data_IF_960114691902
#
_entry.id   IF_960114691902
#
_cell.length_a   1.000
_cell.length_b   1.000
_cell.length_c   1.000
_cell.angle_alpha   90.00
_cell.angle_beta   90.00
_cell.angle_gamma   90.00
#
_symmetry.space_group_name_H-M   'P 1'
#
loop_
_entity.id
_entity.type
_entity.pdbx_description
1 polymer ?
#
# COMPACT_ATOMS: atom_id res chain seq x y z
N UNK A 1 18.77 -75.84 -24.16
CA UNK A 1 17.75 -74.74 -22.99
C UNK A 1 18.44 -73.40 -23.44
N UNK A 2 17.15 -72.87 -24.22
CA UNK A 2 17.10 -71.45 -24.59
C UNK A 2 16.55 -70.71 -23.55
N UNK A 3 17.80 -69.58 -23.02
CA UNK A 3 16.77 -68.44 -21.75
C UNK A 3 16.38 -67.60 -23.09
N UNK A 4 15.19 -67.25 -23.16
CA UNK A 4 14.42 -66.01 -23.22
C UNK A 4 14.26 -64.65 -22.19
N UNK A 5 15.54 -63.93 -22.50
CA UNK A 5 15.16 -62.72 -21.70
C UNK A 5 14.35 -61.71 -22.42
N UNK A 6 13.51 -61.07 -21.50
CA UNK A 6 12.04 -60.40 -21.81
C UNK A 6 12.61 -59.18 -20.96
N UNK A 7 13.00 -58.21 -21.77
CA UNK A 7 13.13 -56.65 -21.77
C UNK A 7 12.06 -56.35 -21.34
N UNK A 8 11.62 -55.67 -20.06
CA UNK A 8 10.25 -54.84 -19.83
C UNK A 8 10.68 -53.40 -20.16
N UNK A 9 10.06 -53.24 -21.02
CA UNK A 9 10.00 -51.94 -21.42
C UNK A 9 9.29 -50.69 -20.37
N UNK A 10 9.37 -49.68 -19.51
CA UNK A 10 8.87 -49.13 -18.75
C UNK A 10 8.12 -47.92 -19.54
N UNK A 11 7.39 -47.39 -19.82
CA UNK A 11 6.76 -46.21 -20.51
C UNK A 11 6.54 -45.25 -19.70
N UNK A 12 7.12 -44.45 -19.36
CA UNK A 12 7.39 -43.44 -18.37
C UNK A 12 6.09 -42.27 -19.07
N UNK A 13 4.69 -42.76 -19.08
CA UNK A 13 3.68 -41.78 -19.55
C UNK A 13 4.07 -40.17 -18.38
N UNK A 14 5.04 -39.63 -19.62
CA UNK A 14 5.16 -37.75 -19.18
C UNK A 14 3.39 -37.33 -19.14
N UNK A 15 2.59 -37.18 -18.87
CA UNK A 15 1.12 -36.50 -18.36
C UNK A 15 1.70 -35.15 -18.27
N UNK A 16 1.66 -34.64 -19.84
CA UNK A 16 1.51 -33.29 -19.92
C UNK A 16 0.07 -33.00 -19.10
N UNK A 17 0.46 -31.89 -17.95
CA UNK A 17 -0.52 -31.10 -17.15
C UNK A 17 -0.75 -30.12 -18.12
N UNK A 18 -2.04 -30.53 -18.60
CA UNK A 18 -2.78 -29.01 -19.15
C UNK A 18 -2.41 -28.01 -18.44
N UNK A 19 -1.81 -27.17 -18.63
CA UNK A 19 -1.69 -25.80 -17.63
C UNK A 19 -3.05 -24.93 -17.78
N UNK A 20 -3.65 -25.41 -16.73
CA UNK A 20 -5.07 -24.52 -16.51
C UNK A 20 -4.84 -22.91 -17.09
N UNK A 21 -5.59 -22.39 -18.63
CA UNK A 21 -5.96 -21.61 -18.89
C UNK A 21 -7.03 -20.88 -18.16
N UNK A 22 -6.83 -19.74 -17.48
CA UNK A 22 -7.64 -18.93 -17.02
C UNK A 22 -8.71 -18.25 -17.68
N UNK A 23 -9.93 -17.86 -17.76
CA UNK A 23 -10.81 -16.97 -19.00
C UNK A 23 -10.63 -15.77 -18.55
N UNK A 24 -10.69 -14.69 -19.16
CA UNK A 24 -11.28 -13.03 -18.79
C UNK A 24 -12.52 -13.00 -19.65
N UNK A 25 -13.08 -13.65 -18.92
CA UNK A 25 -14.93 -13.70 -19.21
C UNK A 25 -15.19 -12.55 -19.04
N UNK A 26 -16.90 -11.81 -18.90
CA UNK A 26 -17.64 -10.93 -18.17
C UNK A 26 -17.84 -10.84 -17.45
N UNK A 27 -18.01 -11.86 -16.82
CA UNK A 27 -17.98 -11.68 -15.13
C UNK A 27 -16.69 -11.77 -14.47
N UNK A 28 -15.34 -12.08 -14.80
CA UNK A 28 -14.33 -11.53 -14.76
C UNK A 28 -14.22 -10.22 -15.23
N UNK A 29 -14.19 -9.69 -15.80
CA UNK A 29 -14.35 -7.82 -16.38
C UNK A 29 -15.08 -7.31 -15.41
N UNK A 30 -16.50 -8.09 -15.07
CA UNK A 30 -17.92 -7.23 -13.84
C UNK A 30 -16.68 -6.76 -12.69
N UNK A 31 -16.00 -8.26 -12.04
CA UNK A 31 -15.57 -8.56 -10.66
C UNK A 31 -14.20 -7.33 -10.98
N UNK A 32 -13.14 -7.62 -11.77
CA UNK A 32 -12.28 -6.51 -12.02
C UNK A 32 -12.31 -5.53 -12.10
N UNK A 33 -13.84 -4.59 -12.65
CA UNK A 33 -14.66 -3.26 -12.77
C UNK A 33 -14.69 -2.28 -11.29
N UNK A 34 -15.30 -3.71 -10.60
CA UNK A 34 -15.33 -2.92 -9.20
C UNK A 34 -13.97 -3.16 -8.49
N UNK A 35 -13.66 -4.11 -8.47
CA UNK A 35 -12.27 -3.94 -7.51
C UNK A 35 -11.46 -2.42 -7.92
N UNK A 36 -11.32 -2.31 -9.24
CA UNK A 36 -10.84 -0.95 -9.87
C UNK A 36 -11.55 0.24 -9.25
N UNK A 37 -12.78 0.03 -8.95
CA UNK A 37 -13.48 1.45 -8.34
C UNK A 37 -13.11 1.69 -6.60
N UNK A 38 -13.39 0.26 -6.45
CA UNK A 38 -12.95 0.05 -4.39
C UNK A 38 -11.66 0.55 -4.42
N UNK A 39 -10.67 0.61 -5.08
CA UNK A 39 -9.39 1.05 -5.07
C UNK A 39 -9.03 2.28 -5.38
N UNK A 40 -9.95 2.94 -6.60
CA UNK A 40 -9.75 4.30 -7.03
C UNK A 40 -10.00 5.27 -6.04
N UNK A 41 -11.70 4.47 -5.30
CA UNK A 41 -12.14 5.17 -4.03
C UNK A 41 -10.55 5.55 -2.61
N UNK A 42 -9.83 4.54 -2.39
CA UNK A 42 -9.16 4.54 -1.47
C UNK A 42 -7.67 5.17 -1.85
N UNK A 43 -7.72 5.29 -2.94
CA UNK A 43 -6.55 6.08 -3.11
C UNK A 43 -6.64 7.87 -3.97
N UNK A 44 -8.04 7.85 -4.19
CA UNK A 44 -8.10 8.92 -4.25
C UNK A 44 -7.90 9.90 -2.50
N UNK A 45 -7.93 9.19 -1.45
CA UNK A 45 -8.06 9.90 -0.66
C UNK A 45 -6.49 10.23 -0.33
N UNK A 46 -5.39 9.62 -0.92
CA UNK A 46 -3.95 9.89 -1.04
C UNK A 46 -3.84 11.06 -1.64
N UNK A 47 -4.57 11.27 -2.47
CA UNK A 47 -4.50 12.77 -3.32
C UNK A 47 -4.80 14.16 -2.35
N UNK A 48 -5.57 14.22 -1.38
CA UNK A 48 -5.94 14.66 -0.63
C UNK A 48 -4.79 15.52 0.01
N UNK A 49 -4.06 14.52 0.38
CA UNK A 49 -2.86 14.36 1.67
C UNK A 49 -1.99 16.01 0.78
N UNK A 50 -1.49 16.66 1.53
CA UNK A 50 -1.29 18.07 1.05
C UNK A 50 -0.04 18.38 1.67
N UNK A 51 0.54 17.90 3.16
CA UNK A 51 1.62 18.01 3.87
C UNK A 51 1.53 17.29 4.71
N UNK A 52 3.39 16.74 5.12
CA UNK A 52 3.62 15.65 6.05
C UNK A 52 4.49 16.65 7.07
N UNK A 53 4.77 16.56 7.97
CA UNK A 53 5.20 16.92 9.14
C UNK A 53 6.07 16.09 10.49
N UNK A 54 7.12 15.76 10.23
CA UNK A 54 7.54 15.28 11.56
C UNK A 54 7.48 15.99 13.17
N UNK A 55 6.72 15.60 13.86
CA UNK A 55 6.51 16.27 15.07
C UNK A 55 7.90 16.41 15.92
N UNK A 56 8.10 17.39 16.69
CA UNK A 56 9.21 17.30 17.46
C UNK A 56 8.41 17.39 19.16
N UNK A 57 9.71 16.96 19.92
CA UNK A 57 8.97 16.71 21.03
C UNK A 57 9.28 17.87 22.15
N UNK A 58 10.35 18.65 21.80
CA UNK A 58 11.21 19.36 22.58
C UNK A 58 10.15 20.94 22.55
N UNK A 59 9.14 20.91 21.69
CA UNK A 59 8.46 22.73 21.56
C UNK A 59 7.07 22.42 21.23
N UNK A 60 6.33 23.24 21.17
CA UNK A 60 4.91 23.22 20.60
C UNK A 60 5.14 23.14 19.00
N UNK A 61 4.45 22.07 18.23
CA UNK A 61 4.25 21.42 17.20
C UNK A 61 3.28 22.55 15.99
N UNK A 62 3.04 24.23 16.01
CA UNK A 62 2.13 25.09 15.53
C UNK A 62 2.31 24.91 14.05
N UNK A 63 0.83 24.82 13.33
CA UNK A 63 0.81 24.30 11.80
C UNK A 63 -0.37 25.24 11.56
N UNK A 64 0.02 25.43 10.36
CA UNK A 64 -1.18 26.56 9.39
C UNK A 64 -0.09 27.09 8.42
N UNK A 65 -0.82 28.38 7.66
CA UNK A 65 -0.67 28.94 6.51
C UNK A 65 0.28 30.22 6.64
N UNK A 66 -0.01 30.95 8.07
CA UNK A 66 0.99 31.86 8.41
C UNK A 66 2.63 31.34 8.43
N UNK A 67 3.34 32.31 8.63
CA UNK A 67 4.79 32.04 8.96
C UNK A 67 5.26 31.97 9.87
N UNK A 68 4.60 32.79 10.69
CA UNK A 68 4.78 31.98 12.71
C UNK A 68 5.05 30.63 12.82
N UNK A 69 4.24 30.22 12.12
CA UNK A 69 4.20 28.73 12.51
C UNK A 69 5.27 27.56 12.20
N UNK A 70 5.34 26.48 12.74
CA UNK A 70 6.41 26.02 13.21
C UNK A 70 6.30 25.01 11.81
N UNK A 71 5.46 24.48 11.39
CA UNK A 71 4.99 23.62 10.00
C UNK A 71 4.21 24.66 9.32
N UNK A 72 4.42 25.55 8.55
CA UNK A 72 4.23 26.36 7.64
C UNK A 72 3.62 25.63 6.03
N UNK A 73 2.03 25.49 6.31
CA UNK A 73 1.41 25.22 5.08
C UNK A 73 2.27 25.87 3.73
N UNK A 74 2.27 25.04 2.78
CA UNK A 74 2.06 26.05 0.75
C UNK A 74 1.11 26.56 0.61
N UNK A 75 0.17 26.37 1.44
CA UNK A 75 -1.32 27.06 0.18
C UNK A 75 -1.77 27.96 1.56
N UNK A 76 -1.35 29.24 1.05
CA UNK A 76 -1.77 30.68 1.17
C UNK A 76 -3.17 31.35 1.51
N UNK A 77 -4.49 29.57 1.17
CA UNK A 77 -5.43 29.90 1.14
C UNK A 77 -5.86 29.35 2.60
N UNK A 78 -4.89 28.54 3.16
CA UNK A 78 -4.81 27.50 4.67
C UNK A 78 -5.50 28.63 5.76
N UNK A 79 -6.14 28.28 6.96
CA UNK A 79 -6.31 29.06 7.93
C UNK A 79 -4.69 29.52 8.44
N UNK A 80 -4.37 30.66 9.01
CA UNK A 80 -3.11 31.13 8.92
C UNK A 80 -2.41 30.06 10.28
N UNK A 81 -3.77 29.68 11.27
CA UNK A 81 -2.80 28.78 12.74
C UNK A 81 -4.27 27.55 12.72
N UNK A 82 -4.24 26.78 12.74
CA UNK A 82 -4.84 25.76 12.63
C UNK A 82 -4.80 24.80 14.30
N UNK A 83 -3.70 25.26 15.00
CA UNK A 83 -3.42 24.81 16.79
C UNK A 83 -1.79 24.76 16.94
N UNK A 84 -1.92 24.08 17.50
CA UNK A 84 -0.51 22.96 18.18
C UNK A 84 -0.83 21.85 18.70
N UNK A 85 0.26 20.78 18.38
CA UNK A 85 0.47 19.57 18.78
C UNK A 85 1.55 19.52 19.87
N UNK A 86 1.39 19.23 20.82
CA UNK A 86 2.07 19.42 22.55
C UNK A 86 2.32 18.19 22.78
N UNK A 87 3.74 17.60 22.93
CA UNK A 87 3.96 16.55 23.77
C UNK A 87 3.78 17.15 25.52
N UNK A 88 2.89 16.21 26.23
CA UNK A 88 3.07 16.36 27.51
C UNK A 88 3.08 15.14 28.17
N UNK A 89 4.22 14.90 28.86
CA UNK A 89 4.43 13.48 29.38
C UNK A 89 4.40 12.34 28.56
N UNK A 90 2.88 11.76 28.58
CA UNK A 90 2.24 10.46 28.11
C UNK A 90 1.19 10.41 26.89
N UNK A 91 1.19 12.13 26.99
CA UNK A 91 0.25 12.40 26.31
C UNK A 91 0.59 13.42 25.10
N UNK A 92 -0.34 13.27 24.18
CA UNK A 92 0.02 13.96 22.75
C UNK A 92 -1.17 15.29 22.52
N UNK A 93 -1.51 15.95 22.90
CA UNK A 93 -2.23 17.23 22.68
C UNK A 93 -2.36 17.85 21.55
N UNK A 94 -3.80 18.02 20.94
CA UNK A 94 -3.70 18.67 20.31
C UNK A 94 -4.61 19.61 20.97
N UNK A 95 -4.50 21.29 20.51
CA UNK A 95 -4.61 22.92 20.90
C UNK A 95 -5.45 23.67 19.78
N UNK A 96 -6.44 23.69 20.06
CA UNK A 96 -7.05 24.73 18.39
C UNK A 96 -6.77 26.14 18.75
N UNK A 97 -6.59 26.38 17.75
CA UNK A 97 -6.42 27.79 17.57
C UNK A 97 -7.78 28.73 18.04
N UNK A 98 -7.38 30.10 18.86
CA UNK A 98 -8.90 30.60 19.22
C UNK A 98 -9.56 30.55 18.04
N UNK A 99 -9.36 30.67 17.14
CA UNK A 99 -10.63 31.77 16.33
C UNK A 99 -10.90 30.55 15.23
N UNK A 100 -11.00 29.17 15.00
CA UNK A 100 -11.42 28.13 14.52
C UNK A 100 -12.17 26.97 15.70
N UNK A 101 -12.94 26.66 15.02
CA UNK A 101 -14.07 25.42 15.40
C UNK A 101 -13.63 24.34 14.99
N UNK A 102 -12.67 23.46 15.30
CA UNK A 102 -12.05 22.23 15.07
C UNK A 102 -13.12 20.73 15.84
N UNK A 103 -13.40 20.10 14.69
CA UNK A 103 -14.22 19.10 15.21
C UNK A 103 -13.30 17.58 14.32
N UNK A 104 -13.91 16.23 15.91
CA UNK A 104 -13.62 15.48 15.48
C UNK A 104 -14.37 14.55 14.32
N UNK A 105 -14.51 13.25 14.17
CA UNK A 105 -15.30 12.44 13.15
C UNK A 105 -17.29 12.65 13.12
N UNK A 106 -16.99 12.39 14.79
CA UNK A 106 -18.84 12.74 15.27
C UNK A 106 -19.12 14.05 15.36
N UNK A 107 -18.27 15.15 14.56
CA UNK A 107 -18.59 16.00 14.37
C UNK A 107 -18.96 17.17 15.73
N UNK A 108 -18.23 16.72 17.20
CA UNK A 108 -17.71 17.02 17.97
C UNK A 108 -16.96 18.28 18.46
N UNK A 109 -17.16 19.78 18.72
CA UNK A 109 -16.86 20.61 18.96
C UNK A 109 -15.70 20.92 19.56
N UNK A 110 -14.22 20.55 19.61
CA UNK A 110 -13.20 20.71 20.52
C UNK A 110 -12.10 21.63 20.49
N UNK A 111 -11.28 21.87 21.65
CA UNK A 111 -10.85 23.11 21.83
C UNK A 111 -9.19 22.49 22.35
N UNK A 112 -9.35 20.94 22.84
CA UNK A 112 -7.89 20.41 23.33
C UNK A 112 -8.92 19.09 23.12
N UNK A 113 -7.63 18.22 22.45
CA UNK A 113 -7.93 16.58 22.57
C UNK A 113 -6.42 15.91 22.61
N UNK A 114 -6.55 14.34 23.06
CA UNK A 114 -5.41 13.68 23.57
C UNK A 114 -5.51 12.46 22.21
N UNK A 115 -4.13 12.36 21.50
CA UNK A 115 -4.20 12.04 19.99
C UNK A 115 -3.37 10.71 20.38
N UNK A 116 -3.43 9.98 21.49
CA UNK A 116 -2.82 9.03 21.68
C UNK A 116 -3.62 7.77 21.54
N UNK A 117 -4.79 7.72 21.34
CA UNK A 117 -5.73 7.26 21.21
C UNK A 117 -5.78 6.43 19.53
N UNK A 118 -5.06 5.42 19.23
CA UNK A 118 -4.67 5.34 17.90
C UNK A 118 -5.68 3.74 17.39
N UNK A 119 -6.13 3.98 16.24
CA UNK A 119 -6.51 2.66 15.66
C UNK A 119 -5.29 1.66 15.04
N UNK A 120 -5.89 0.61 14.88
CA UNK A 120 -4.75 -0.60 14.52
C UNK A 120 -3.61 -0.16 13.38
N UNK A 121 -4.12 0.56 12.83
CA UNK A 121 -2.78 1.52 11.55
C UNK A 121 -1.77 2.39 12.30
N UNK A 122 -1.78 3.06 13.66
CA UNK A 122 -1.48 3.70 14.66
C UNK A 122 -1.93 5.42 13.55
N UNK A 123 -2.90 5.35 13.53
CA UNK A 123 -3.58 6.92 13.46
C UNK A 123 -4.33 7.00 14.34
N UNK A 124 -4.15 8.36 14.91
CA UNK A 124 -5.08 9.35 15.73
C UNK A 124 -6.62 9.24 15.27
N UNK A 125 -7.76 9.72 16.54
CA UNK A 125 -8.42 10.76 15.52
C UNK A 125 -8.44 11.47 14.55
N UNK A 126 -9.16 12.09 13.59
CA UNK A 126 -9.16 12.58 13.06
C UNK A 126 -9.83 13.88 12.87
N UNK A 127 -8.93 15.13 12.63
CA UNK A 127 -9.46 16.42 13.24
C UNK A 127 -9.92 17.44 11.96
N UNK A 128 -11.26 17.98 11.84
CA UNK A 128 -11.91 18.60 11.07
C UNK A 128 -11.80 20.03 11.02
N UNK A 129 -11.59 20.87 10.20
CA UNK A 129 -12.14 22.39 9.66
C UNK A 129 -12.16 22.67 8.36
N UNK A 130 -13.61 23.09 7.96
CA UNK A 130 -13.94 23.24 6.70
C UNK A 130 -13.53 22.01 5.86
N UNK A 131 -12.19 22.54 4.61
CA UNK A 131 -12.10 21.73 3.27
C UNK A 131 -10.57 20.63 4.28
N UNK A 132 -10.39 21.07 5.25
CA UNK A 132 -9.39 20.20 5.64
C UNK A 132 -9.60 19.64 7.07
N UNK A 133 -8.55 18.22 6.94
CA UNK A 133 -8.05 17.22 8.25
C UNK A 133 -7.29 17.16 8.32
N UNK A 134 -7.01 16.83 9.15
CA UNK A 134 -5.39 16.08 9.76
C UNK A 134 -5.69 15.18 11.27
N UNK A 135 -4.69 14.10 10.99
CA UNK A 135 -4.12 13.49 12.10
C UNK A 135 -2.95 13.05 12.55
N UNK A 136 -2.48 12.63 13.37
CA UNK A 136 -1.05 12.03 13.57
C UNK A 136 -1.03 10.60 13.21
N UNK A 137 -0.38 9.98 12.63
CA UNK A 137 0.19 8.67 12.22
C UNK A 137 1.72 8.51 13.18
N UNK A 138 1.09 7.65 13.60
CA UNK A 138 2.86 6.75 15.14
C UNK A 138 3.28 6.13 14.52
N UNK A 139 4.62 5.79 14.12
CA UNK A 139 5.06 4.86 13.35
C UNK A 139 6.49 4.38 13.90
N UNK A 140 6.58 3.53 14.89
CA UNK A 140 7.57 3.11 16.13
C UNK A 140 7.57 4.68 16.98
N UNK A 141 8.96 4.98 17.09
CA UNK A 141 9.59 6.02 17.55
C UNK A 141 8.97 7.40 16.51
N UNK A 142 8.46 7.37 15.65
CA UNK A 142 8.29 8.56 14.44
C UNK A 142 6.82 9.15 14.78
N UNK A 143 6.24 10.33 15.28
CA UNK A 143 4.92 10.87 15.20
C UNK A 143 5.52 11.85 13.69
N UNK A 144 4.18 11.57 12.59
CA UNK A 144 4.17 12.21 11.52
C UNK A 144 2.44 12.96 11.71
N UNK A 145 2.43 14.25 11.42
CA UNK A 145 1.21 15.30 11.50
C UNK A 145 1.18 14.97 9.89
N UNK A 146 -0.04 14.56 9.56
CA UNK A 146 -0.61 14.15 7.97
C UNK A 146 -2.04 15.62 7.79
N UNK A 147 -1.23 16.39 6.62
CA UNK A 147 -2.51 17.52 6.83
C UNK A 147 -3.52 17.37 5.41
N UNK A 148 -4.43 17.18 4.65
CA UNK A 148 -5.69 16.80 3.97
C UNK A 148 -6.22 17.80 3.76
N UNK A 149 -6.31 18.50 2.19
CA UNK A 149 -7.42 19.13 1.35
C UNK A 149 -8.16 18.64 0.33
N UNK A 150 -9.85 18.37 1.13
CA UNK A 150 -10.81 18.05 0.47
C UNK A 150 -10.92 18.27 -1.52
N UNK A 151 -10.27 19.61 -1.08
CA UNK A 151 -10.28 20.58 -2.57
C UNK A 151 -8.98 20.69 -3.16
N UNK A 152 -8.48 19.79 -2.59
CA UNK A 152 -6.78 19.85 -3.68
C UNK A 152 -6.88 19.58 -5.34
N UNK A 153 -6.66 20.59 -6.11
CA UNK A 153 -6.72 20.26 -7.72
C UNK A 153 -5.97 19.11 -8.06
N UNK A 154 -5.25 18.76 -7.24
CA UNK A 154 -4.61 17.20 -8.03
C UNK A 154 -5.35 16.19 -7.97
N UNK A 155 -6.71 16.17 -6.96
CA UNK A 155 -7.56 15.53 -7.10
C UNK A 155 -8.74 15.08 -8.42
N UNK A 156 -8.80 16.65 -8.96
CA UNK A 156 -9.31 16.84 -10.16
C UNK A 156 -8.41 16.63 -11.59
N UNK A 157 -7.39 16.66 -11.23
CA UNK A 157 -6.09 16.56 -12.36
C UNK A 157 -5.76 15.10 -12.61
N UNK A 158 -6.43 13.95 -11.69
CA UNK A 158 -5.88 12.68 -11.17
C UNK A 158 -6.79 12.16 -13.01
N UNK A 159 -5.72 11.57 -13.41
CA UNK A 159 -6.29 11.02 -14.97
C UNK A 159 -6.58 9.45 -14.80
N UNK A 160 -7.11 8.84 -13.44
CA UNK A 160 -7.45 7.74 -13.24
C UNK A 160 -5.86 6.21 -13.30
N UNK A 161 -5.86 5.51 -13.17
CA UNK A 161 -5.29 4.22 -12.90
C UNK A 161 -4.73 4.18 -14.68
N UNK A 162 -3.48 3.87 -14.58
CA UNK A 162 -3.22 3.60 -15.84
C UNK A 162 -2.78 1.93 -15.84
N UNK A 163 -3.35 1.27 -16.58
CA UNK A 163 -3.12 -0.42 -16.30
C UNK A 163 -3.13 -1.10 -17.36
N UNK A 164 -2.25 -2.02 -17.58
CA UNK A 164 -2.38 -2.63 -18.88
C UNK A 164 -3.57 -3.76 -19.05
N UNK A 165 -4.12 -4.01 -20.28
CA UNK A 165 -4.93 -5.10 -20.29
C UNK A 165 -4.87 -6.01 -19.63
N UNK A 166 -6.50 -6.39 -19.26
CA UNK A 166 -6.54 -7.89 -19.10
C UNK A 166 -5.94 -9.31 -20.00
N UNK A 167 -5.28 -10.28 -18.93
CA UNK A 167 -4.82 -10.95 -19.47
C UNK A 167 -4.42 -12.09 -18.65
N UNK A 168 -4.54 -13.21 -19.21
CA UNK A 168 -4.78 -14.78 -18.25
C UNK A 168 -3.06 -14.71 -18.11
N UNK A 169 -2.26 -14.66 -19.02
CA UNK A 169 -1.16 -15.09 -18.75
C UNK A 169 -0.22 -14.57 -17.34
N UNK A 170 -0.76 -13.60 -16.41
CA UNK A 170 -0.39 -13.50 -15.23
C UNK A 170 -1.36 -13.98 -14.36
N UNK A 171 -2.07 -14.98 -14.37
CA UNK A 171 -2.75 -15.47 -13.49
C UNK A 171 -2.15 -16.94 -13.16
N UNK A 172 -2.15 -17.13 -11.64
CA UNK A 172 -1.49 -18.48 -11.18
C UNK A 172 -2.07 -19.00 -10.30
N UNK A 173 -2.17 -20.40 -10.43
CA UNK A 173 -2.49 -21.49 -9.25
C UNK A 173 -1.03 -21.05 -8.39
N UNK A 174 -1.44 -20.80 -6.60
CA UNK A 174 -0.01 -20.31 -5.97
C UNK A 174 -1.03 -21.88 -5.56
N UNK A 175 0.68 -22.22 -4.38
CA UNK A 175 0.35 -23.02 -3.31
C UNK A 175 1.38 -22.40 -2.06
N UNK A 176 0.58 -22.34 -0.83
CA UNK A 176 0.86 -21.64 0.05
C UNK A 176 1.29 -22.55 1.55
N UNK A 177 2.63 -22.03 1.51
CA UNK A 177 3.06 -22.26 2.77
C UNK A 177 3.32 -21.19 3.73
N UNK A 178 2.50 -21.79 5.16
CA UNK A 178 2.95 -21.00 6.26
C UNK A 178 3.89 -21.04 7.36
N UNK A 179 4.43 -20.33 7.55
CA UNK A 179 5.92 -20.61 8.60
C UNK A 179 4.85 -20.88 9.92
N UNK A 180 6.05 -21.59 10.60
CA UNK A 180 5.67 -21.79 12.02
C UNK A 180 5.31 -20.86 12.66
N UNK A 181 6.37 -19.74 12.65
CA UNK A 181 6.55 -18.35 13.05
C UNK A 181 6.46 -17.84 12.36
N UNK A 182 5.99 -16.29 12.56
CA UNK A 182 6.44 -15.26 11.68
C UNK A 182 8.07 -15.13 11.46
N UNK A 183 8.43 -14.83 10.30
CA UNK A 183 9.88 -14.68 9.74
C UNK A 183 9.94 -13.06 9.81
N UNK A 184 10.52 -12.85 10.68
CA UNK A 184 11.24 -10.57 11.14
C UNK A 184 12.08 -10.31 9.43
N UNK A 185 11.70 -9.76 8.72
CA UNK A 185 11.95 -9.32 8.05
C UNK A 185 12.64 -8.28 7.56
N UNK A 186 13.65 -7.43 7.74
CA UNK A 186 14.34 -5.75 7.40
C UNK A 186 13.72 -5.34 5.94
N UNK A 187 13.06 -4.40 6.17
CA UNK A 187 12.10 -4.00 4.36
C UNK A 187 12.29 -2.68 4.60
N UNK A 188 12.96 -2.24 3.40
CA UNK A 188 12.95 -0.69 3.49
C UNK A 188 11.66 0.27 2.88
N UNK A 189 11.61 1.50 3.36
CA UNK A 189 10.58 2.35 4.15
C UNK A 189 11.08 3.74 2.88
N UNK A 190 9.85 4.12 2.56
CA UNK A 190 9.50 5.96 1.67
C UNK A 190 10.48 7.27 2.24
N UNK A 191 10.71 6.83 4.31
CA UNK A 191 10.74 7.83 4.72
C UNK A 191 12.43 7.52 5.16
N UNK A 192 13.21 6.53 4.68
CA UNK A 192 14.35 6.19 5.17
C UNK A 192 14.31 5.39 5.58
N UNK A 193 15.91 4.43 5.67
CA UNK A 193 16.26 3.38 6.94
C UNK A 193 15.79 1.88 6.39
N UNK A 194 15.15 1.46 7.56
CA UNK A 194 14.52 -0.10 7.31
C UNK A 194 13.73 -0.17 8.59
N UNK A 195 12.72 -0.95 8.17
CA UNK A 195 12.12 -1.44 9.54
C UNK A 195 11.32 -2.77 9.31
N UNK A 196 11.63 -3.81 10.87
CA UNK A 196 11.03 -4.79 10.54
C UNK A 196 9.48 -5.51 9.72
N UNK A 197 9.66 -5.84 9.04
CA UNK A 197 7.66 -6.62 9.11
C UNK A 197 7.67 -7.76 9.07
N UNK A 198 6.93 -8.14 9.54
CA UNK A 198 6.13 -10.01 9.65
C UNK A 198 5.55 -10.33 8.02
N UNK A 199 6.19 -11.47 7.52
CA UNK A 199 5.72 -12.30 6.60
C UNK A 199 5.19 -13.99 7.78
N UNK A 200 3.96 -14.30 7.32
CA UNK A 200 3.61 -15.75 7.76
C UNK A 200 4.09 -16.61 6.65
N UNK A 201 4.32 -16.50 5.76
CA UNK A 201 4.14 -17.70 5.14
C UNK A 201 5.01 -17.34 3.89
N UNK A 202 4.75 -18.33 2.39
CA UNK A 202 4.69 -17.91 1.19
C UNK A 202 3.84 -18.39 0.07
N UNK A 203 3.47 -17.83 -0.78
CA UNK A 203 3.13 -18.53 -2.15
C UNK A 203 4.21 -18.71 -3.76
N UNK A 204 3.96 -20.57 -3.83
CA UNK A 204 5.11 -20.84 -5.14
C UNK A 204 3.41 -21.02 -6.24
N UNK A 205 4.43 -20.38 -7.00
CA UNK A 205 3.60 -20.55 -8.56
C UNK A 205 4.74 -20.64 -9.74
N UNK A 206 4.21 -21.28 -10.92
CA UNK A 206 4.91 -21.59 -11.96
C UNK A 206 4.61 -20.45 -12.92
N UNK A 207 5.79 -20.57 -13.81
CA UNK A 207 5.53 -19.69 -14.50
C UNK A 207 6.87 -20.12 -15.86
N UNK A 208 6.51 -20.18 -16.73
CA UNK A 208 7.72 -21.09 -17.61
C UNK A 208 8.49 -21.70 -17.72
N UNK A 209 7.66 -22.68 -16.85
CA UNK A 209 8.81 -24.05 -16.19
C UNK A 209 9.50 -23.84 -15.12
N UNK A 210 9.43 -22.20 -14.29
CA UNK A 210 10.14 -22.17 -13.59
C UNK A 210 9.75 -21.92 -12.01
N UNK A 211 9.75 -22.20 -10.91
CA UNK A 211 9.32 -22.08 -9.60
C UNK A 211 9.32 -20.84 -8.97
N UNK A 212 8.30 -19.50 -9.11
CA UNK A 212 8.47 -18.59 -8.40
C UNK A 212 8.06 -18.73 -6.72
N UNK A 213 8.54 -17.95 -6.06
CA UNK A 213 7.68 -17.84 -4.32
C UNK A 213 8.04 -16.87 -4.40
N UNK A 214 6.74 -16.37 -3.46
CA UNK A 214 6.78 -14.66 -2.78
C UNK A 214 6.49 -14.83 -1.13
N UNK A 215 7.00 -14.19 -0.52
CA UNK A 215 6.54 -14.16 1.24
C UNK A 215 5.42 -13.13 0.70
N UNK A 216 5.09 -13.67 2.02
CA UNK A 216 3.32 -12.69 2.19
C UNK A 216 3.29 -12.35 3.36
N UNK A 217 2.54 -11.67 3.97
CA UNK A 217 2.05 -11.06 5.24
C UNK A 217 0.37 -10.89 5.78
N UNK A 218 -0.18 -11.11 6.93
CA UNK A 218 -1.03 -10.98 7.34
C UNK A 218 -2.01 -10.45 6.11
N UNK A 219 -3.43 -10.57 6.30
CA UNK A 219 -4.30 -10.53 4.98
C UNK A 219 -3.70 -10.91 3.91
N UNK A 220 -3.07 -11.39 3.80
CA UNK A 220 -3.07 -12.06 2.50
C UNK A 220 -2.26 -11.28 1.28
N UNK A 221 -1.26 -10.45 1.68
CA UNK A 221 -0.80 -9.14 1.27
C UNK A 221 0.75 -9.39 0.77
N UNK A 222 0.91 -8.77 -0.39
CA UNK A 222 2.21 -9.41 -0.74
C UNK A 222 2.60 -8.05 -1.82
N UNK A 223 3.95 -7.99 -1.32
CA UNK A 223 4.64 -6.68 -1.69
C UNK A 223 5.84 -7.06 -2.98
N UNK A 224 5.53 -6.91 -3.85
CA UNK A 224 6.55 -7.45 -5.05
C UNK A 224 7.18 -6.31 -5.73
N UNK A 225 8.49 -6.45 -6.63
CA UNK A 225 8.87 -6.27 -7.31
C UNK A 225 8.91 -6.50 -8.93
N UNK A 226 9.76 -6.55 -9.96
CA UNK A 226 9.32 -7.19 -11.00
C UNK A 226 10.29 -6.11 -11.90
N UNK A 227 10.83 -6.87 -13.19
CA UNK A 227 10.87 -6.08 -14.50
C UNK A 227 10.69 -4.59 -15.03
N UNK A 228 9.32 -4.76 -14.91
CA UNK A 228 8.64 -3.31 -15.17
C UNK A 228 9.35 -2.11 -14.29
N UNK A 229 9.91 -2.31 -13.04
CA UNK A 229 9.80 -1.39 -12.18
C UNK A 229 10.84 0.00 -12.93
N UNK A 230 10.65 0.80 -13.08
CA UNK A 230 10.94 2.26 -13.44
C UNK A 230 10.88 2.38 -14.89
N UNK A 231 10.66 1.53 -15.32
CA UNK A 231 10.08 1.90 -16.89
C UNK A 231 8.54 1.80 -17.34
N UNK A 232 7.80 0.86 -16.72
CA UNK A 232 6.47 0.54 -17.44
C UNK A 232 5.44 0.81 -15.72
N UNK A 233 6.00 0.18 -14.41
CA UNK A 233 5.25 0.26 -13.52
C UNK A 233 6.58 1.24 -12.44
N UNK A 234 5.44 1.41 -11.53
CA UNK A 234 6.06 2.13 -10.26
C UNK A 234 7.38 1.56 -9.61
N UNK A 235 8.39 2.16 -9.55
CA UNK A 235 9.42 2.13 -9.49
C UNK A 235 9.98 1.00 -8.23
N UNK A 236 9.64 1.67 -7.01
CA UNK A 236 9.43 1.00 -6.14
C UNK A 236 9.08 -0.21 -5.61
N UNK A 237 8.22 -1.05 -6.87
CA UNK A 237 7.73 -2.54 -6.71
C UNK A 237 5.84 -2.05 -6.48
N UNK A 238 5.03 -3.01 -6.41
CA UNK A 238 3.48 -3.09 -6.01
C UNK A 238 2.81 -3.95 -5.30
N UNK A 239 1.73 -3.40 -4.81
CA UNK A 239 1.05 -4.37 -4.25
C UNK A 239 -0.09 -5.75 -4.51
N UNK A 240 0.36 -6.54 -4.06
CA UNK A 240 -1.09 -7.87 -4.90
C UNK A 240 -1.23 -8.66 -3.01
N UNK A 241 -2.78 -8.94 -3.45
CA UNK A 241 -3.77 -8.81 -2.43
C UNK A 241 -4.46 -10.60 -3.09
N UNK A 242 -4.39 -11.51 -1.66
CA UNK A 242 -5.11 -12.87 -2.44
C UNK A 242 -6.08 -13.33 -1.39
N UNK A 243 -7.17 -14.14 -2.05
CA UNK A 243 -7.80 -14.76 -1.25
C UNK A 243 -7.55 -16.42 -1.40
N UNK A 244 -7.74 -16.95 0.12
CA UNK A 244 -7.75 -18.37 0.12
C UNK A 244 -8.81 -19.13 0.69
N UNK A 245 -9.82 -20.23 0.58
CA UNK A 245 -10.35 -20.80 1.57
C UNK A 245 -10.22 -21.78 1.94
N UNK A 246 -8.89 -22.50 1.80
CA UNK A 246 -8.17 -23.76 2.25
C UNK A 246 -7.02 -23.40 2.78
N UNK A 247 -6.48 -22.42 2.93
CA UNK A 247 -5.07 -21.70 3.48
C UNK A 247 -3.79 -22.70 2.92
N UNK A 248 -4.02 -23.53 1.73
CA UNK A 248 -3.11 -24.58 0.99
C UNK A 248 -2.78 -23.89 -0.74
N UNK A 249 -3.98 -23.39 -0.95
CA UNK A 249 -3.69 -22.97 -2.39
C UNK A 249 -4.60 -21.58 -2.40
N UNK A 250 -3.99 -21.37 -3.75
CA UNK A 250 -5.11 -19.25 -4.15
C UNK A 250 -4.81 -19.14 -5.42
N UNK A 251 -5.30 -18.40 -5.86
CA UNK A 251 -5.05 -17.66 -7.27
C UNK A 251 -4.23 -16.31 -7.01
N UNK A 252 -3.06 -16.28 -7.90
CA UNK A 252 -2.52 -15.25 -7.75
C UNK A 252 -3.04 -13.98 -8.87
N UNK A 253 -3.50 -13.14 -8.96
CA UNK A 253 -4.42 -12.55 -9.56
C UNK A 253 -3.56 -11.33 -10.19
N UNK A 254 -2.39 -11.35 -10.93
CA UNK A 254 -1.26 -9.91 -11.09
C UNK A 254 -1.89 -9.00 -11.40
N UNK A 255 -3.02 -8.94 -12.57
CA UNK A 255 -4.13 -7.83 -13.07
C UNK A 255 -4.67 -7.03 -12.49
N UNK A 256 -4.98 -7.29 -10.86
CA UNK A 256 -5.14 -7.06 -9.47
C UNK A 256 -4.09 -6.19 -8.88
N UNK A 257 -2.85 -6.15 -9.38
CA UNK A 257 -1.47 -5.09 -8.83
C UNK A 257 -1.93 -4.12 -9.20
N UNK A 258 -1.55 -3.22 -7.99
CA UNK A 258 -1.66 -1.97 -7.81
C UNK A 258 -0.29 -1.42 -7.20
N UNK A 259 0.01 -0.31 -7.34
CA UNK A 259 0.33 1.19 -7.08
C UNK A 259 0.40 1.09 -5.46
N UNK A 260 1.89 1.15 -4.11
CA UNK A 260 1.69 1.83 -3.22
C UNK A 260 1.45 3.70 -2.94
N UNK A 261 0.54 3.83 -1.12
CA UNK A 261 0.31 5.36 -1.77
C UNK A 261 1.03 6.44 -2.01
N UNK A 262 3.01 5.91 -2.01
CA UNK A 262 3.73 6.64 -2.21
C UNK A 262 4.01 7.09 -3.64
N UNK A 263 3.21 6.38 -4.71
CA UNK A 263 2.94 6.59 -6.04
C UNK A 263 2.31 7.51 -6.83
N UNK A 264 1.40 8.33 -5.35
CA UNK A 264 0.57 9.11 -5.82
C UNK A 264 0.55 10.23 -4.64
N UNK A 265 1.27 10.03 -3.70
CA UNK A 265 1.74 11.39 -2.48
C UNK A 265 3.40 10.69 -2.23
N UNK A 266 3.87 12.28 -2.19
CA UNK A 266 5.33 12.16 -1.35
C UNK A 266 4.88 12.10 -0.06
N UNK A 267 3.84 12.61 0.47
CA UNK A 267 3.35 12.80 1.81
C UNK A 267 2.76 11.40 2.77
N UNK A 268 3.16 10.21 1.94
CA UNK A 268 2.77 8.98 2.53
C UNK A 268 3.70 7.83 2.73
N UNK A 269 3.73 7.43 3.79
CA UNK A 269 5.13 6.36 4.11
C UNK A 269 4.66 5.17 3.59
N UNK A 270 5.23 4.58 3.24
CA UNK A 270 5.42 3.01 2.14
C UNK A 270 6.21 1.99 2.67
N UNK A 271 5.72 1.20 2.73
CA UNK A 271 6.86 -0.47 2.90
C UNK A 271 7.19 -0.78 1.19
N UNK A 272 8.50 -0.92 0.96
CA UNK A 272 9.08 -1.46 -0.36
C UNK A 272 8.98 -3.06 -0.28
N UNK A 273 9.33 -3.77 -1.06
CA UNK A 273 9.11 -5.32 -1.17
C UNK A 273 10.82 -5.75 -0.73
N UNK A 274 10.78 -6.76 0.19
CA UNK A 274 11.77 -7.45 0.40
C UNK A 274 12.52 -7.98 -0.84
N UNK A 275 14.18 -8.40 -0.83
CA UNK A 275 15.04 -8.41 -1.60
C UNK A 275 14.14 -9.52 -2.25
N UNK A 276 13.54 -10.51 -1.74
CA UNK A 276 12.74 -12.01 -1.91
C UNK A 276 11.80 -12.19 -2.90
N UNK A 277 11.17 -11.24 -2.73
CA UNK A 277 9.69 -10.57 -3.72
C UNK A 277 10.68 -9.73 -4.41
N UNK A 278 11.44 -9.93 -5.23
CA UNK A 278 11.59 -9.28 -7.05
C UNK A 278 11.86 -10.19 -7.94
N UNK A 279 10.73 -10.35 -8.63
CA UNK A 279 10.87 -11.40 -9.82
C UNK A 279 11.63 -11.11 -10.65
N UNK A 280 12.84 -11.74 -11.33
CA UNK A 280 13.14 -11.69 -12.72
C UNK A 280 13.05 -11.62 -13.88
N UNK A 281 11.70 -11.49 -13.81
CA UNK A 281 10.27 -11.33 -15.31
C UNK A 281 9.83 -10.19 -15.15
N UNK A 282 9.43 -9.69 -16.51
CA UNK A 282 8.38 -8.73 -16.60
C UNK A 282 6.93 -9.28 -16.62
N UNK A 283 6.42 -8.39 -15.09
CA UNK A 283 4.95 -8.84 -14.97
C UNK A 283 3.72 -8.13 -15.53
N UNK A 284 3.70 -8.05 -16.64
CA UNK A 284 3.14 -6.96 -17.78
C UNK A 284 1.57 -7.07 -17.69
N UNK A 285 0.95 -6.84 -16.20
CA UNK A 285 -0.36 -6.54 -15.74
C UNK A 285 -0.86 -5.94 -14.32
N UNK A 286 -1.67 -5.57 -14.20
CA UNK A 286 -1.53 -4.64 -12.86
C UNK A 286 -2.04 -3.28 -13.35
N UNK A 287 -1.39 -2.28 -12.53
CA UNK A 287 -1.14 -1.29 -12.38
C UNK A 287 0.45 -0.77 -12.93
N UNK A 288 -0.18 0.44 -13.90
CA UNK A 288 1.38 0.87 -14.49
C UNK A 288 1.74 2.65 -13.47
N UNK A 289 2.83 2.70 -13.86
CA UNK A 289 3.40 4.30 -13.56
C UNK A 289 2.31 4.96 -13.76
N UNK A 290 1.49 5.96 -12.59
CA UNK A 290 1.16 6.96 -12.99
C UNK A 290 1.79 8.26 -12.58
N UNK A 291 1.61 9.24 -13.65
CA UNK A 291 2.67 10.03 -13.90
C UNK A 291 1.44 11.33 -13.22
N UNK A 292 1.82 11.09 -11.40
CA UNK A 292 1.07 12.59 -10.90
C UNK A 292 2.29 13.62 -11.10
N UNK A 293 2.29 14.63 -11.62
CA UNK A 293 3.20 15.86 -11.69
C UNK A 293 3.23 16.06 -10.00
N UNK A 294 4.63 15.38 -9.38
CA UNK A 294 4.94 15.63 -8.14
C UNK A 294 5.08 17.44 -8.61
N UNK A 295 4.98 17.75 -7.76
CA UNK A 295 5.05 19.38 -7.96
C UNK A 295 6.04 19.40 -6.49
N UNK A 296 7.26 19.62 -6.74
CA UNK A 296 8.54 19.77 -5.79
C UNK A 296 8.26 20.94 -5.33
#
# INVERSE_FOLDING_TARGET
MRNTCYILFLFFLVGCQEERKFLIDDSYKENHTEFKKELHEEQVYYLSIVDMFKLDSASPNTFGSAEENKFRLKDSTAPGNFGAIIFEKDSLIFKAAPDIQVKTEDDSVIKEYNLLHLDHRGHSEVMRYQNYSWYVNSLEDVKLLRIMDSRNPEIDKFPGFQTYELTPDFIFEGQLTYYESPKLIEIPVSYGGTREAEFIGTVEFQYKGKTYSLDFMKGNFIMFGDKTALTETYGAGRYLEFTTSDNKTTILDFNRAYNPPCSYSSFTTCAYPPEENWLDFAVKAGEKETLVDQAN
#
